data_IF_410366592955
#
_entry.id   IF_410366592955
#
_cell.length_a   1.000
_cell.length_b   1.000
_cell.length_c   1.000
_cell.angle_alpha   90.00
_cell.angle_beta   90.00
_cell.angle_gamma   90.00
#
_symmetry.space_group_name_H-M   'P 1'
#
loop_
_entity.id
_entity.type
_entity.pdbx_description
1 polymer ?
#
# COMPACT_ATOMS: atom_id res chain seq x y z
N UNK A 1 9.39 -13.78 14.94
CA UNK A 1 9.36 -12.63 15.21
C UNK A 1 8.16 -12.12 14.46
N UNK A 2 7.86 -12.34 13.40
CA UNK A 2 7.14 -11.96 12.50
C UNK A 2 5.41 -12.60 13.01
N UNK A 3 5.24 -14.06 13.41
CA UNK A 3 4.12 -14.96 13.45
C UNK A 3 3.23 -13.65 14.94
N UNK A 4 4.39 -14.05 15.23
CA UNK A 4 3.62 -13.02 16.94
C UNK A 4 2.93 -11.34 16.14
N UNK A 5 4.16 -10.96 15.49
CA UNK A 5 3.38 -9.30 15.29
C UNK A 5 2.15 -9.69 14.05
N UNK A 6 1.69 -10.88 13.73
CA UNK A 6 0.02 -10.88 12.68
C UNK A 6 -0.63 -11.28 13.68
N UNK A 7 -0.24 -12.31 14.78
CA UNK A 7 -1.29 -12.35 15.56
C UNK A 7 -1.49 -11.19 16.59
N UNK A 8 -1.02 -9.94 16.55
CA UNK A 8 -0.83 -8.95 17.89
C UNK A 8 -1.87 -7.81 16.53
N UNK A 9 -2.20 -8.48 15.06
CA UNK A 9 -3.37 -7.24 14.79
C UNK A 9 -3.90 -7.27 15.07
N UNK A 10 -4.90 -8.07 16.09
CA UNK A 10 -6.29 -8.32 16.80
C UNK A 10 -6.27 -7.46 17.95
N UNK A 11 -5.37 -7.03 18.62
CA UNK A 11 -4.77 -5.91 19.81
C UNK A 11 -4.81 -4.27 19.01
N UNK A 12 -4.73 -4.21 17.42
CA UNK A 12 -4.76 -2.96 16.89
C UNK A 12 -6.31 -2.21 17.32
N UNK A 13 -6.01 -1.02 17.43
CA UNK A 13 -7.33 0.09 17.72
C UNK A 13 -8.39 -0.41 16.41
N UNK A 14 -9.80 -0.21 16.69
CA UNK A 14 -10.72 -0.34 15.59
C UNK A 14 -10.56 0.49 14.39
N UNK A 15 -10.24 1.57 14.52
CA UNK A 15 -10.12 2.74 13.19
C UNK A 15 -9.06 2.14 12.26
N UNK A 16 -7.72 0.99 12.76
CA UNK A 16 -6.62 0.78 12.08
C UNK A 16 -6.96 -0.38 11.81
N UNK A 17 -8.25 -1.43 12.37
CA UNK A 17 -8.73 -2.49 11.42
C UNK A 17 -9.53 -2.36 10.46
N UNK A 18 -10.41 -0.95 10.61
CA UNK A 18 -11.43 -0.42 9.82
C UNK A 18 -10.06 0.10 8.71
N UNK A 19 -9.53 0.63 8.65
CA UNK A 19 -8.59 0.84 7.54
C UNK A 19 -7.98 -0.09 7.47
N UNK A 20 -7.72 -0.72 7.23
CA UNK A 20 -6.69 -2.32 6.61
C UNK A 20 -7.99 -3.03 5.98
N UNK A 21 -8.71 -2.96 6.51
CA UNK A 21 -10.63 -3.81 5.53
C UNK A 21 -10.88 -3.15 4.50
N UNK A 22 -10.91 -1.66 4.81
CA UNK A 22 -11.66 -0.74 3.57
C UNK A 22 -10.15 -0.94 2.28
N UNK A 23 -8.37 -1.10 2.98
CA UNK A 23 -7.65 -1.51 2.07
C UNK A 23 -7.90 -2.46 1.21
N UNK A 24 -8.41 -3.47 1.93
CA UNK A 24 -8.07 -4.72 1.52
C UNK A 24 -9.21 -5.16 0.38
N UNK A 25 -10.38 -4.24 0.32
CA UNK A 25 -11.41 -4.53 0.05
C UNK A 25 -11.42 -3.62 -1.61
N UNK A 26 -10.54 -2.31 -1.52
CA UNK A 26 -10.35 -1.33 -2.27
C UNK A 26 -8.94 -1.47 -3.25
N UNK A 27 -8.16 -2.46 -2.53
CA UNK A 27 -6.65 -2.31 -3.63
C UNK A 27 -6.58 -4.16 -4.19
N UNK A 28 -6.51 -4.21 -5.36
CA UNK A 28 -6.17 -5.23 -6.23
C UNK A 28 -4.77 -6.27 -5.59
N UNK A 29 -4.86 -7.39 -6.10
CA UNK A 29 -3.32 -8.30 -4.88
C UNK A 29 -3.24 -8.41 -3.67
N UNK A 30 -3.64 -8.16 -3.01
CA UNK A 30 -4.21 -7.84 -1.65
C UNK A 30 -4.24 -9.36 -0.74
N UNK A 31 -3.76 -9.80 0.12
CA UNK A 31 -3.82 -11.32 0.80
C UNK A 31 -3.86 -10.79 2.20
N UNK A 32 -5.68 -11.07 3.05
CA UNK A 32 -5.51 -11.07 4.28
C UNK A 32 -4.52 -11.58 5.36
N UNK A 33 -4.61 -10.78 6.65
CA UNK A 33 -3.04 -11.23 7.75
C UNK A 33 -4.06 -12.40 7.90
N UNK A 34 -4.75 -13.32 7.93
CA UNK A 34 -5.07 -14.35 8.47
C UNK A 34 -4.21 -15.78 7.48
N UNK A 35 -4.62 -15.51 6.03
CA UNK A 35 -3.90 -16.28 4.90
C UNK A 35 -2.31 -16.10 4.95
N UNK A 36 -1.57 -15.04 5.27
CA UNK A 36 -0.27 -15.62 5.57
C UNK A 36 0.23 -15.96 6.93
N UNK A 37 -0.68 -15.87 8.32
CA UNK A 37 -0.79 -16.47 9.47
C UNK A 37 0.00 -18.05 9.15
N UNK A 38 -1.72 -18.39 8.34
CA UNK A 38 -1.94 -19.59 7.89
C UNK A 38 -0.54 -20.56 7.00
N UNK A 39 -0.02 -19.52 6.61
CA UNK A 39 1.44 -20.29 5.26
C UNK A 39 2.39 -20.13 5.97
N UNK A 40 2.93 -19.45 7.01
CA UNK A 40 3.97 -18.97 7.86
C UNK A 40 4.50 -20.20 8.54
N UNK A 41 3.52 -21.41 8.96
CA UNK A 41 4.38 -22.33 9.56
C UNK A 41 4.59 -23.55 9.26
N UNK A 42 4.47 -23.24 7.60
CA UNK A 42 4.79 -24.09 6.66
C UNK A 42 6.04 -23.71 5.67
N UNK A 43 6.57 -22.57 6.05
CA UNK A 43 7.92 -22.00 5.42
C UNK A 43 9.40 -22.18 6.32
N UNK A 44 9.82 -23.26 5.53
CA UNK A 44 11.02 -23.92 5.47
C UNK A 44 12.52 -22.82 4.78
N UNK A 45 13.52 -23.38 5.03
CA UNK A 45 14.85 -22.29 5.03
C UNK A 45 15.09 -23.02 3.42
N UNK A 46 14.56 -24.17 2.59
CA UNK A 46 14.69 -24.44 1.10
C UNK A 46 13.76 -23.74 0.61
N UNK A 47 12.83 -23.40 1.07
CA UNK A 47 11.63 -22.78 0.06
C UNK A 47 12.32 -21.15 0.25
N UNK A 48 12.81 -20.40 1.45
CA UNK A 48 13.39 -19.19 1.12
C UNK A 48 14.70 -19.31 -0.07
N UNK A 49 15.23 -20.30 0.22
CA UNK A 49 16.42 -20.31 -0.78
C UNK A 49 16.27 -20.69 -2.21
N UNK A 50 15.52 -21.23 -2.69
CA UNK A 50 14.46 -21.49 -4.05
C UNK A 50 13.62 -20.07 -4.44
N UNK A 51 13.02 -19.36 -3.25
CA UNK A 51 12.32 -18.11 -3.63
C UNK A 51 13.78 -16.99 -4.01
N UNK A 52 14.72 -17.02 -3.43
CA UNK A 52 15.19 -15.83 -3.24
C UNK A 52 15.86 -15.85 -5.16
N UNK A 53 16.61 -16.67 -5.57
CA UNK A 53 17.15 -16.16 -7.11
C UNK A 53 16.02 -16.25 -7.80
N UNK A 54 14.49 -16.82 -7.27
CA UNK A 54 13.47 -16.49 -8.30
C UNK A 54 12.93 -14.62 -8.16
N UNK A 55 12.65 -14.43 -6.97
CA UNK A 55 12.31 -13.05 -6.93
C UNK A 55 13.14 -11.85 -7.71
N UNK A 56 14.61 -12.40 -7.79
CA UNK A 56 15.42 -11.62 -8.33
C UNK A 56 15.37 -12.18 -9.91
N UNK A 57 14.77 -12.88 -10.51
CA UNK A 57 15.58 -13.47 -11.99
C UNK A 57 14.87 -12.34 -13.00
N UNK A 58 13.93 -11.24 -12.67
CA UNK A 58 13.74 -10.29 -13.32
C UNK A 58 13.16 -9.10 -12.05
N UNK A 59 13.94 -7.72 -12.36
CA UNK A 59 13.41 -6.77 -11.87
C UNK A 59 13.36 -5.40 -13.00
N UNK A 60 12.09 -4.18 -12.39
CA UNK A 60 12.72 -2.74 -12.64
C UNK A 60 13.00 -2.41 -11.90
N UNK A 61 14.01 -0.85 -12.09
CA UNK A 61 14.43 0.13 -11.18
C UNK A 61 13.72 1.51 -11.23
N UNK A 62 12.89 1.87 -10.28
CA UNK A 62 12.08 3.19 -10.21
C UNK A 62 13.57 3.91 -9.13
N UNK A 63 14.16 4.97 -9.24
CA UNK A 63 14.76 5.75 -8.51
C UNK A 63 14.61 7.49 -8.53
N UNK A 64 14.37 7.81 -7.13
CA UNK A 64 13.64 9.27 -6.58
C UNK A 64 15.26 9.70 -6.03
N UNK A 65 16.13 10.63 -6.62
CA UNK A 65 17.19 11.15 -6.39
C UNK A 65 16.94 12.10 -5.74
N UNK A 66 17.24 12.90 -4.48
CA UNK A 66 17.05 14.46 -4.14
C UNK A 66 18.21 14.74 -2.99
N UNK A 67 18.49 15.88 -3.25
CA UNK A 67 19.67 16.50 -1.87
C UNK A 67 20.58 17.07 -2.90
N UNK A 68 21.82 17.42 -2.38
CA UNK A 68 23.05 18.17 -2.70
C UNK A 68 23.55 17.33 -3.80
N UNK A 69 23.19 16.56 -4.76
CA UNK A 69 23.71 15.74 -5.75
C UNK A 69 23.52 16.63 -7.37
N UNK A 70 24.72 16.80 -7.87
CA UNK A 70 24.82 17.15 -9.31
C UNK A 70 23.62 16.15 -10.13
N UNK A 71 23.16 16.34 -11.39
CA UNK A 71 22.67 15.88 -12.55
C UNK A 71 23.28 14.47 -12.99
N UNK A 72 25.01 14.95 -13.03
CA UNK A 72 25.85 14.02 -13.82
C UNK A 72 26.19 12.87 -12.48
N UNK A 73 25.97 13.08 -11.47
CA UNK A 73 26.24 12.20 -10.40
C UNK A 73 25.34 11.73 -9.81
N UNK A 74 23.89 12.07 -10.30
CA UNK A 74 22.84 11.43 -10.11
C UNK A 74 22.78 10.28 -11.09
N UNK A 75 23.01 10.15 -12.55
CA UNK A 75 23.23 9.81 -13.55
C UNK A 75 24.27 8.50 -13.36
N UNK A 76 25.05 8.86 -12.54
CA UNK A 76 26.54 8.18 -12.41
C UNK A 76 26.04 6.91 -11.44
N UNK A 77 25.33 7.47 -10.61
CA UNK A 77 25.23 6.19 -9.25
C UNK A 77 23.41 5.16 -9.86
N UNK A 78 22.73 6.07 -10.84
CA UNK A 78 21.71 5.04 -11.39
C UNK A 78 22.11 4.16 -12.56
N UNK A 79 23.15 4.58 -13.16
CA UNK A 79 24.46 3.72 -14.09
C UNK A 79 24.91 2.71 -13.30
N UNK A 80 25.40 2.99 -12.21
CA UNK A 80 26.14 1.78 -11.43
C UNK A 80 25.29 0.87 -10.88
N UNK A 81 24.37 1.48 -10.38
CA UNK A 81 23.39 0.10 -10.15
C UNK A 81 22.71 -0.60 -11.23
N UNK A 82 22.55 0.15 -12.39
CA UNK A 82 22.21 -0.74 -13.77
C UNK A 82 23.19 -1.99 -13.73
N UNK A 83 24.41 -1.41 -13.94
CA UNK A 83 25.61 -2.33 -14.52
C UNK A 83 25.47 -3.38 -13.65
N UNK A 84 25.51 -3.43 -12.17
CA UNK A 84 25.36 -4.72 -11.31
C UNK A 84 24.34 -5.26 -10.90
N UNK A 85 23.22 -4.63 -11.94
CA UNK A 85 21.42 -5.58 -11.80
C UNK A 85 21.83 -6.24 -12.84
N UNK A 86 22.02 -5.40 -14.19
CA UNK A 86 21.75 -5.86 -15.76
C UNK A 86 22.71 -6.75 -16.66
N UNK A 87 23.72 -5.48 -16.16
CA UNK A 87 24.90 -5.69 -17.34
C UNK A 87 26.63 -6.11 -16.67
N UNK A 88 26.71 -6.61 -15.69
CA UNK A 88 27.82 -7.31 -15.28
C UNK A 88 27.93 -8.64 -16.75
N UNK A 89 28.90 -9.31 -16.01
CA UNK A 89 29.49 -10.64 -16.33
C UNK A 89 28.47 -11.68 -15.64
N UNK A 90 28.03 -11.59 -14.68
CA UNK A 90 27.21 -12.36 -14.17
C UNK A 90 26.15 -11.44 -13.51
N UNK A 91 24.73 -11.12 -14.47
CA UNK A 91 23.86 -10.44 -13.98
C UNK A 91 22.92 -10.80 -12.94
N UNK A 92 22.54 -10.18 -12.08
CA UNK A 92 21.98 -10.37 -10.56
C UNK A 92 20.72 -10.63 -11.39
N UNK A 93 19.63 -9.88 -12.36
CA UNK A 93 18.76 -9.87 -12.90
C UNK A 93 18.63 -9.50 -14.43
N UNK A 94 17.28 -10.22 -14.78
CA UNK A 94 17.14 -9.72 -16.32
C UNK A 94 16.09 -8.47 -16.39
N UNK A 95 15.84 -7.52 -16.84
CA UNK A 95 14.80 -6.40 -17.50
C UNK A 95 13.60 -6.82 -17.50
N UNK A 96 12.85 -6.41 -16.49
CA UNK A 96 11.00 -7.00 -16.57
C UNK A 96 10.76 -6.07 -18.45
N UNK A 97 9.86 -6.78 -18.54
CA UNK A 97 9.00 -6.04 -20.03
C UNK A 97 8.39 -5.51 -19.74
N UNK A 98 7.91 -4.35 -20.69
CA UNK A 98 6.96 -3.26 -20.32
C UNK A 98 5.75 -3.95 -20.65
N UNK A 99 5.19 -5.02 -20.84
CA UNK A 99 4.04 -5.73 -20.50
C UNK A 99 3.58 -6.10 -19.22
N UNK A 100 4.78 -6.59 -18.72
CA UNK A 100 4.80 -7.28 -17.23
C UNK A 100 4.59 -6.04 -16.33
N UNK A 101 4.81 -4.75 -16.30
CA UNK A 101 4.80 -3.75 -15.49
C UNK A 101 3.15 -3.67 -14.49
N UNK A 102 2.99 -4.25 -13.39
CA UNK A 102 2.32 -4.25 -12.66
C UNK A 102 1.33 -2.64 -12.56
N UNK A 103 0.46 -2.20 -12.50
CA UNK A 103 -0.26 -1.17 -12.47
C UNK A 103 -0.93 -1.24 -10.86
N UNK A 104 -1.15 -0.41 -9.86
CA UNK A 104 -1.42 0.04 -8.87
C UNK A 104 -3.19 0.18 -9.36
N UNK A 105 -4.09 -0.66 -9.72
CA UNK A 105 -5.12 -0.65 -9.41
C UNK A 105 -6.12 -0.30 -8.17
N UNK A 106 -7.00 0.49 -8.40
CA UNK A 106 -8.23 0.16 -7.47
C UNK A 106 -9.20 0.15 -7.75
N UNK A 107 -10.22 -0.79 -6.84
CA UNK A 107 -11.84 -1.12 -7.24
C UNK A 107 -12.46 0.54 -7.84
N UNK A 108 -13.14 0.23 -8.67
CA UNK A 108 -13.90 1.31 -9.43
C UNK A 108 -15.44 1.23 -8.54
N UNK A 109 -15.28 1.87 -7.84
CA UNK A 109 -17.23 2.11 -7.14
C UNK A 109 -17.97 2.09 -7.95
N UNK A 110 -19.07 1.90 -8.35
CA UNK A 110 -20.32 2.68 -8.98
C UNK A 110 -20.73 3.65 -8.71
N UNK A 111 -21.15 4.74 -9.26
CA UNK A 111 -21.29 6.05 -9.34
C UNK A 111 -23.51 5.90 -8.41
N UNK A 112 -22.99 6.77 -7.48
CA UNK A 112 -24.43 6.84 -6.85
C UNK A 112 -24.85 5.53 -5.77
N UNK A 113 -23.77 4.76 -5.79
CA UNK A 113 -24.10 2.93 -4.80
C UNK A 113 -23.34 3.42 -3.73
N UNK A 114 -24.21 2.81 -2.59
CA UNK A 114 -23.21 2.99 -1.21
C UNK A 114 -23.02 1.63 -0.99
N UNK A 115 -21.91 1.29 -0.39
CA UNK A 115 -21.33 -0.16 -0.07
C UNK A 115 -21.18 -0.34 1.61
N UNK A 116 -21.48 -0.93 2.08
CA UNK A 116 -20.94 -1.38 3.88
C UNK A 116 -20.28 -2.79 3.97
N UNK A 117 -19.53 -2.95 4.60
CA UNK A 117 -18.70 -3.61 5.17
C UNK A 117 -18.25 -3.61 6.67
N UNK A 118 -18.93 -4.87 7.27
CA UNK A 118 -18.98 -4.91 8.88
C UNK A 118 -18.50 -6.13 9.61
N UNK A 119 -17.87 -5.81 10.34
CA UNK A 119 -16.77 -6.80 11.19
C UNK A 119 -16.60 -6.63 12.69
N UNK A 120 -17.07 -7.88 13.36
CA UNK A 120 -17.04 -7.58 14.93
C UNK A 120 -15.49 -7.00 14.95
N UNK A 121 -15.50 -6.48 16.36
CA UNK A 121 -13.86 -6.04 16.75
C UNK A 121 -13.11 -7.59 16.84
N UNK A 122 -11.94 -7.73 16.69
CA UNK A 122 -11.24 -8.99 16.85
C UNK A 122 -10.55 -8.78 18.54
N UNK A 123 -10.56 -7.90 19.21
CA UNK A 123 -10.08 -7.61 20.53
C UNK A 123 -11.64 -7.89 21.39
N UNK A 124 -11.53 -8.80 22.34
CA UNK A 124 -13.21 -8.87 23.34
C UNK A 124 -13.22 -8.09 24.17
N UNK A 125 -11.38 -7.64 24.69
CA UNK A 125 -11.62 -7.11 25.81
C UNK A 125 -11.39 -5.41 25.78
N UNK A 126 -12.00 -4.89 24.12
CA UNK A 126 -11.85 -3.23 23.42
C UNK A 126 -13.10 -3.05 23.50
N UNK A 127 -13.99 -2.36 24.32
CA UNK A 127 -15.56 -2.11 23.67
C UNK A 127 -15.30 -0.90 22.64
N UNK A 128 -14.66 -0.15 22.74
CA UNK A 128 -14.34 0.61 21.44
C UNK A 128 -14.97 0.27 19.98
N UNK A 129 -15.44 0.67 19.08
CA UNK A 129 -16.05 1.01 17.56
C UNK A 129 -15.31 2.47 16.87
N UNK A 130 -14.89 1.45 15.46
CA UNK A 130 -14.70 2.50 14.45
C UNK A 130 -15.62 2.37 12.90
N UNK A 131 -16.15 3.47 12.58
CA UNK A 131 -16.24 3.33 10.86
C UNK A 131 -15.49 4.30 10.34
N UNK A 132 -15.28 3.66 9.14
CA UNK A 132 -14.31 4.39 8.08
C UNK A 132 -15.09 4.71 6.95
N UNK A 133 -15.51 5.97 6.63
CA UNK A 133 -15.89 6.19 5.58
C UNK A 133 -15.13 6.55 4.57
N UNK A 134 -15.49 6.23 2.88
CA UNK A 134 -14.47 6.06 2.44
C UNK A 134 -15.25 6.57 0.99
N UNK A 135 -15.08 7.88 0.35
CA UNK A 135 -16.12 8.09 -0.58
C UNK A 135 -14.58 8.51 -1.93
N UNK A 136 -15.27 7.82 -2.73
CA UNK A 136 -13.98 7.74 -4.30
C UNK A 136 -14.70 8.80 -5.11
N UNK A 137 -13.23 9.39 -5.40
CA UNK A 137 -13.33 10.48 -6.21
C UNK A 137 -12.60 10.14 -7.72
N UNK A 138 -13.16 10.11 -8.81
CA UNK A 138 -12.87 9.90 -10.00
C UNK A 138 -11.49 11.65 -10.19
N UNK A 139 -10.68 11.22 -10.22
CA UNK A 139 -9.25 12.29 -10.78
C UNK A 139 -9.37 12.22 -12.61
N UNK A 140 -9.62 12.98 -12.71
CA UNK A 140 -9.28 13.56 -14.32
C UNK A 140 -8.41 14.11 -14.19
N UNK A 141 -6.92 14.09 -14.94
CA UNK A 141 -5.64 14.12 -14.22
C UNK A 141 -5.94 15.80 -15.48
N UNK A 142 -5.79 16.79 -14.28
CA UNK A 142 -5.77 18.42 -14.43
C UNK A 142 -5.96 18.47 -13.02
N UNK A 143 -4.68 19.82 -12.88
CA UNK A 143 -4.46 20.73 -11.54
C UNK A 143 -5.78 21.12 -10.89
N UNK A 144 -6.71 21.29 -11.48
CA UNK A 144 -7.95 22.09 -10.66
C UNK A 144 -8.72 20.98 -9.66
N UNK A 145 -8.43 19.59 -10.45
CA UNK A 145 -9.36 18.80 -8.97
C UNK A 145 -8.86 18.37 -7.71
N UNK A 146 -7.08 18.27 -7.73
CA UNK A 146 -6.61 18.14 -6.42
C UNK A 146 -6.21 19.05 -5.51
N UNK A 147 -6.57 20.09 -5.82
CA UNK A 147 -6.43 21.55 -5.41
C UNK A 147 -8.10 21.64 -4.59
N UNK A 148 -9.40 21.20 -5.40
CA UNK A 148 -10.06 21.35 -5.12
C UNK A 148 -10.30 20.75 -3.79
N UNK A 149 -10.15 19.43 -4.24
CA UNK A 149 -10.11 18.05 -2.91
C UNK A 149 -9.16 18.95 -1.84
N UNK A 150 -8.17 19.25 -1.65
CA UNK A 150 -7.26 19.75 -0.83
C UNK A 150 -7.73 21.24 0.00
N UNK A 151 -8.51 22.15 -0.65
CA UNK A 151 -9.05 22.66 0.18
C UNK A 151 -10.30 22.43 0.69
N UNK A 152 -11.26 21.38 -0.16
CA UNK A 152 -12.78 21.05 0.69
C UNK A 152 -12.66 20.37 1.98
N UNK A 153 -11.56 19.83 2.36
CA UNK A 153 -11.17 18.55 3.10
C UNK A 153 -10.88 20.14 4.77
N UNK A 154 -9.76 21.13 4.27
CA UNK A 154 -9.47 22.13 5.23
C UNK A 154 -10.51 23.25 5.47
N UNK A 155 -11.45 23.34 4.77
CA UNK A 155 -12.80 23.84 5.54
C UNK A 155 -13.70 23.17 6.46
N UNK A 156 -13.64 21.59 5.89
CA UNK A 156 -14.36 20.48 6.93
C UNK A 156 -13.35 20.72 8.48
N UNK A 157 -12.47 20.76 8.16
CA UNK A 157 -11.28 20.58 9.43
C UNK A 157 -11.50 22.17 10.59
N UNK A 158 -11.95 23.07 9.98
CA UNK A 158 -12.30 24.88 10.52
C UNK A 158 -13.44 24.15 11.49
N UNK A 159 -13.61 24.09 12.77
CA UNK A 159 -14.16 24.07 13.59
C UNK A 159 -14.67 25.46 13.87
N UNK A 160 -16.11 25.71 14.07
CA UNK A 160 -17.01 26.26 14.66
C UNK A 160 -16.80 25.53 15.58
N UNK A 161 -17.44 25.68 16.95
CA UNK A 161 -16.56 25.14 18.05
C UNK A 161 -18.03 24.53 19.40
N UNK A 162 -19.12 24.49 18.71
CA UNK A 162 -20.30 24.10 19.12
C UNK A 162 -21.33 23.37 19.07
N UNK A 163 -21.16 22.79 17.69
CA UNK A 163 -21.47 21.14 17.26
C UNK A 163 -20.87 20.17 17.35
N UNK A 164 -21.62 19.03 17.43
CA UNK A 164 -21.07 17.77 17.50
C UNK A 164 -20.63 17.56 16.06
N UNK A 165 -19.32 16.64 16.01
CA UNK A 165 -18.59 16.31 14.84
C UNK A 165 -19.55 15.24 13.84
N UNK A 166 -20.09 15.51 13.20
CA UNK A 166 -20.58 14.35 12.21
C UNK A 166 -19.48 14.27 11.22
N UNK A 167 -18.16 13.65 10.95
CA UNK A 167 -17.60 12.87 9.94
C UNK A 167 -18.59 12.23 8.72
N UNK A 168 -18.28 13.27 7.78
CA UNK A 168 -18.52 13.04 6.54
C UNK A 168 -17.45 12.59 5.79
#
# INVERSE_FOLDING_TARGET
MEIKDYQNFKFQQPYQQAMYYCSLILKDQTWPWVERLDVLPHLNVEDLTNFAPMMLSQAFLECYIAGNIEREEAESMVQHVEDVFFKGPNPICRPLFPSQFLTNRVVKLERGMNYCYSKEGLNPSDENSALVHYIQVIVLVGDSIFNAFSFRNHFIFHKDNDLPMILY
#
